data_IF_926098681940
#
_entry.id   IF_926098681940
#
_cell.length_a   1.000
_cell.length_b   1.000
_cell.length_c   1.000
_cell.angle_alpha   90.00
_cell.angle_beta   90.00
_cell.angle_gamma   90.00
#
_symmetry.space_group_name_H-M   'P 1'
#
loop_
_entity.id
_entity.type
_entity.pdbx_description
1 polymer ?
#
# COMPACT_ATOMS: atom_id res chain seq x y z
N UNK A 1 40.88 7.86 -10.07
CA UNK A 1 40.77 8.64 -9.32
C UNK A 1 40.64 10.25 -9.45
N UNK A 2 41.27 10.36 -11.03
CA UNK A 2 41.38 11.85 -11.22
C UNK A 2 39.95 12.14 -12.28
N UNK A 3 39.11 11.56 -12.99
CA UNK A 3 37.81 12.29 -13.24
C UNK A 3 36.70 12.52 -12.55
N UNK A 4 36.39 12.32 -11.26
CA UNK A 4 34.94 12.77 -10.24
C UNK A 4 35.93 13.85 -9.84
N UNK A 5 37.36 13.83 -9.57
CA UNK A 5 37.19 15.56 -9.08
C UNK A 5 37.56 16.88 -10.25
N UNK A 6 37.95 16.18 -11.15
CA UNK A 6 37.64 17.43 -12.26
C UNK A 6 36.15 17.56 -12.80
N UNK A 7 34.96 16.80 -12.81
CA UNK A 7 33.72 16.92 -12.77
C UNK A 7 32.82 18.10 -11.50
N UNK A 8 33.68 17.90 -10.46
CA UNK A 8 33.33 18.39 -9.25
C UNK A 8 33.79 19.90 -9.22
N UNK A 9 35.09 19.98 -9.48
CA UNK A 9 34.99 21.40 -9.96
C UNK A 9 34.32 22.12 -11.02
N UNK A 10 33.89 21.57 -11.82
CA UNK A 10 33.23 22.04 -13.55
C UNK A 10 31.59 22.56 -12.67
N UNK A 11 31.34 21.67 -11.90
CA UNK A 11 29.79 21.81 -10.87
C UNK A 11 29.68 23.65 -10.25
N UNK A 12 31.01 23.95 -9.67
CA UNK A 12 31.57 25.16 -9.27
C UNK A 12 31.57 26.06 -9.76
N UNK A 13 31.81 25.99 -11.19
CA UNK A 13 32.10 27.55 -11.92
C UNK A 13 30.73 27.84 -12.77
N UNK A 14 29.75 27.11 -12.27
CA UNK A 14 28.63 27.27 -13.15
C UNK A 14 27.89 27.94 -12.28
N UNK A 15 26.93 28.77 -12.61
CA UNK A 15 25.91 29.94 -12.10
C UNK A 15 24.66 29.12 -11.27
N UNK A 16 24.49 29.48 -10.30
CA UNK A 16 22.96 28.42 -9.55
C UNK A 16 22.22 28.52 -10.84
N UNK A 17 21.69 29.03 -12.01
CA UNK A 17 20.78 29.70 -12.21
C UNK A 17 21.07 28.05 -13.72
N UNK A 18 22.60 27.93 -13.99
CA UNK A 18 23.22 27.11 -15.26
C UNK A 18 22.62 25.86 -14.56
N UNK A 19 23.14 25.61 -13.18
CA UNK A 19 22.94 23.99 -12.37
C UNK A 19 21.62 23.93 -12.37
N UNK A 20 20.70 24.95 -12.00
CA UNK A 20 19.30 24.07 -11.99
C UNK A 20 18.52 23.75 -13.01
N UNK A 21 18.76 24.60 -14.36
CA UNK A 21 18.46 24.42 -15.42
C UNK A 21 18.76 23.53 -16.11
N UNK A 22 20.08 22.88 -15.87
CA UNK A 22 21.09 21.23 -15.98
C UNK A 22 20.02 20.30 -15.67
N UNK A 23 19.69 20.72 -14.38
CA UNK A 23 18.93 19.61 -13.28
C UNK A 23 17.46 19.15 -13.58
N UNK A 24 17.10 20.59 -14.27
CA UNK A 24 15.25 21.10 -14.90
C UNK A 24 15.10 19.43 -15.79
N UNK A 25 15.84 20.07 -16.96
CA UNK A 25 16.01 19.10 -17.84
C UNK A 25 16.55 17.12 -17.62
N UNK A 26 16.99 16.79 -16.79
CA UNK A 26 18.07 15.38 -16.83
C UNK A 26 17.09 15.02 -15.42
N UNK A 27 16.71 15.23 -14.26
CA UNK A 27 16.46 14.98 -13.24
C UNK A 27 14.92 15.34 -12.56
N UNK A 28 14.73 16.50 -12.84
CA UNK A 28 13.03 16.89 -13.18
C UNK A 28 12.21 15.97 -13.50
N UNK A 29 12.50 16.12 -14.85
CA UNK A 29 11.71 15.54 -16.35
C UNK A 29 11.24 14.21 -16.18
N UNK A 30 12.36 13.63 -15.05
CA UNK A 30 12.66 12.24 -15.29
C UNK A 30 11.55 11.52 -13.55
N UNK A 31 11.35 12.57 -12.92
CA UNK A 31 10.65 12.49 -11.66
C UNK A 31 9.57 11.73 -11.76
N UNK A 32 9.22 10.55 -11.31
CA UNK A 32 7.87 10.26 -11.00
C UNK A 32 6.77 11.21 -10.49
N UNK A 33 5.63 10.61 -11.13
CA UNK A 33 4.33 11.64 -10.69
C UNK A 33 4.28 11.52 -8.95
N UNK A 34 4.10 13.00 -8.33
CA UNK A 34 3.86 12.90 -7.10
C UNK A 34 2.60 11.93 -6.55
N UNK A 35 2.52 11.19 -5.51
CA UNK A 35 1.02 10.17 -5.25
C UNK A 35 -0.03 10.57 -5.22
N UNK A 36 -0.61 10.46 -6.08
CA UNK A 36 -2.32 11.31 -6.01
C UNK A 36 -3.34 10.33 -4.96
N UNK A 37 -4.21 10.81 -4.54
CA UNK A 37 -5.40 9.99 -3.89
C UNK A 37 -5.78 8.46 -4.94
N UNK A 38 -6.00 8.39 -5.52
CA UNK A 38 -6.17 7.10 -6.74
C UNK A 38 -4.83 6.39 -6.69
N UNK A 39 -3.76 6.71 -6.79
CA UNK A 39 -2.86 5.23 -7.07
C UNK A 39 -2.45 4.30 -5.79
N UNK A 40 -3.08 4.43 -5.02
CA UNK A 40 -3.52 3.28 -4.11
C UNK A 40 -4.59 2.34 -4.43
N UNK A 41 -5.27 3.21 -5.80
CA UNK A 41 -6.58 2.37 -5.98
C UNK A 41 -7.08 2.23 -7.51
N UNK A 42 -5.67 1.96 -8.63
CA UNK A 42 -5.50 1.99 -9.73
C UNK A 42 -5.31 0.43 -10.07
N UNK A 43 -4.68 0.24 -11.29
CA UNK A 43 -4.55 -1.03 -11.48
C UNK A 43 -4.37 -0.96 -12.93
N UNK A 44 -2.96 -1.50 -13.55
CA UNK A 44 -2.23 -0.80 -15.03
C UNK A 44 -3.39 -2.24 -15.76
N UNK A 45 -3.85 -2.09 -16.81
CA UNK A 45 -4.44 -3.06 -17.76
C UNK A 45 -3.52 -3.47 -18.60
N UNK A 46 -2.98 -4.83 -18.36
CA UNK A 46 -1.58 -5.45 -19.56
C UNK A 46 -2.08 -6.13 -20.44
N UNK A 47 -1.96 -5.92 -21.55
CA UNK A 47 -2.58 -6.53 -22.62
C UNK A 47 -3.59 -6.69 -23.11
N UNK A 48 -4.76 -5.46 -22.82
CA UNK A 48 -5.85 -5.61 -22.88
C UNK A 48 -6.62 -6.33 -21.99
N UNK A 49 -6.13 -6.98 -20.82
CA UNK A 49 -6.80 -8.21 -19.85
C UNK A 49 -7.74 -7.09 -19.18
N UNK A 50 -8.45 -6.58 -19.31
CA UNK A 50 -9.25 -5.34 -18.22
C UNK A 50 -9.93 -6.54 -17.29
N UNK A 51 -10.36 -7.61 -17.51
CA UNK A 51 -11.11 -8.42 -16.21
C UNK A 51 -10.01 -8.57 -15.26
N UNK A 52 -8.46 -9.05 -15.37
CA UNK A 52 -7.93 -9.29 -14.25
C UNK A 52 -7.43 -7.88 -13.91
N UNK A 53 -7.29 -6.77 -14.74
CA UNK A 53 -7.27 -5.42 -13.41
C UNK A 53 -8.34 -5.46 -12.66
N UNK A 54 -9.64 -5.21 -12.99
CA UNK A 54 -10.55 -5.37 -12.28
C UNK A 54 -10.15 -6.44 -10.78
N UNK A 55 -10.08 -7.77 -11.21
CA UNK A 55 -10.13 -8.75 -10.12
C UNK A 55 -8.83 -7.90 -9.41
N UNK A 56 -7.79 -7.39 -9.61
CA UNK A 56 -7.12 -6.94 -9.00
C UNK A 56 -7.51 -5.63 -8.39
N UNK A 57 -8.03 -4.56 -8.90
CA UNK A 57 -8.41 -3.67 -8.26
C UNK A 57 -9.65 -4.35 -6.86
N UNK A 58 -10.07 -4.93 -7.23
CA UNK A 58 -11.59 -5.33 -6.35
C UNK A 58 -10.58 -6.19 -4.96
N UNK A 59 -9.40 -6.70 -5.19
CA UNK A 59 -8.91 -7.04 -4.11
C UNK A 59 -8.45 -6.20 -3.40
N UNK A 60 -7.76 -5.52 -3.97
CA UNK A 60 -7.12 -4.09 -3.15
C UNK A 60 -8.05 -3.26 -2.47
N UNK A 61 -9.45 -2.86 -2.87
CA UNK A 61 -10.37 -2.22 -2.08
C UNK A 61 -10.84 -3.23 -1.27
N UNK A 62 -11.02 -4.31 -1.41
CA UNK A 62 -11.32 -5.18 -0.15
C UNK A 62 -10.41 -5.60 0.65
N UNK A 63 -9.20 -5.62 0.51
CA UNK A 63 -7.81 -5.89 1.58
C UNK A 63 -7.78 -4.39 2.44
N UNK A 64 -8.00 -3.16 1.62
CA UNK A 64 -8.10 -1.44 2.68
C UNK A 64 -9.47 -1.45 2.99
N UNK A 65 -10.10 -2.50 3.03
CA UNK A 65 -11.42 -2.59 3.57
C UNK A 65 -12.52 -1.19 3.70
N UNK A 66 -12.39 -0.67 2.51
CA UNK A 66 -13.31 0.67 1.75
C UNK A 66 -14.87 0.58 2.00
N UNK A 67 -15.23 -0.74 1.27
CA UNK A 67 -16.08 -0.94 1.43
C UNK A 67 -17.28 -0.67 2.42
N UNK A 68 -16.51 -1.98 3.48
CA UNK A 68 -17.33 -1.35 4.95
C UNK A 68 -16.96 -0.51 5.54
N UNK A 69 -15.78 0.31 5.50
CA UNK A 69 -15.87 1.51 6.38
C UNK A 69 -16.78 2.87 5.79
N UNK A 70 -16.98 2.63 4.07
CA UNK A 70 -18.12 3.37 3.45
C UNK A 70 -19.25 3.45 4.64
N UNK A 71 -19.76 2.32 4.29
CA UNK A 71 -21.38 1.51 5.32
C UNK A 71 -20.98 2.39 6.43
N UNK A 72 -20.22 2.15 6.89
CA UNK A 72 -19.67 2.76 8.57
C UNK A 72 -20.29 3.96 8.41
N UNK A 73 -19.59 4.35 7.71
CA UNK A 73 -19.33 6.51 7.56
C UNK A 73 -20.70 6.78 7.17
N UNK A 74 -21.40 6.12 6.68
CA UNK A 74 -22.26 6.51 6.09
C UNK A 74 -23.74 7.07 6.96
N UNK A 75 -23.83 6.89 8.54
CA UNK A 75 -23.78 7.00 9.48
C UNK A 75 -23.23 7.36 10.49
N UNK A 76 -23.63 8.62 11.14
CA UNK A 76 -23.08 8.61 12.54
C UNK A 76 -22.80 7.54 13.85
N UNK A 77 -22.07 7.18 14.13
CA UNK A 77 -21.75 6.00 15.03
C UNK A 77 -21.27 6.69 16.25
N UNK A 78 -22.40 6.77 17.42
CA UNK A 78 -21.87 7.29 18.63
C UNK A 78 -20.49 6.16 19.18
N UNK A 79 -19.93 7.75 19.86
CA UNK A 79 -18.55 6.83 20.41
C UNK A 79 -18.46 5.56 21.49
N UNK A 80 -19.80 5.69 22.31
CA UNK A 80 -19.65 4.56 23.33
C UNK A 80 -20.14 3.36 22.55
N UNK A 81 -21.15 3.25 21.43
CA UNK A 81 -21.06 2.28 20.30
C UNK A 81 -20.00 1.64 19.89
N UNK A 82 -19.39 2.78 18.64
CA UNK A 82 -17.91 1.93 18.20
C UNK A 82 -16.70 1.73 19.18
N UNK A 83 -16.97 2.46 20.27
CA UNK A 83 -15.74 1.03 21.38
C UNK A 83 -16.04 0.02 21.42
N UNK A 84 -17.66 -0.68 21.75
CA UNK A 84 -17.81 -1.62 22.05
C UNK A 84 -18.17 -2.14 20.86
N UNK A 85 -18.09 -1.92 19.61
CA UNK A 85 -18.09 -2.85 18.68
C UNK A 85 -16.50 -3.24 18.16
N UNK A 86 -15.73 -2.42 18.20
CA UNK A 86 -14.40 -2.12 18.04
C UNK A 86 -14.16 -3.42 18.89
N UNK A 87 -14.42 -3.55 20.52
CA UNK A 87 -13.98 -4.32 21.37
C UNK A 87 -14.40 -6.01 20.87
N UNK A 88 -15.55 -6.14 20.85
CA UNK A 88 -15.89 -7.35 20.19
C UNK A 88 -15.40 -7.59 18.60
N UNK A 89 -15.16 -6.94 18.17
CA UNK A 89 -14.65 -6.87 16.70
C UNK A 89 -12.98 -7.68 16.74
N UNK A 90 -12.40 -6.86 17.84
CA UNK A 90 -11.00 -7.42 18.02
C UNK A 90 -11.19 -8.91 18.84
N UNK A 91 -11.90 -8.81 19.98
CA UNK A 91 -11.96 -10.57 20.55
C UNK A 91 -12.91 -11.36 19.61
N UNK A 92 -13.42 -11.42 18.58
CA UNK A 92 -14.13 -12.31 17.49
C UNK A 92 -12.61 -12.51 16.53
N UNK A 93 -12.50 -11.90 16.12
CA UNK A 93 -10.80 -11.80 15.75
C UNK A 93 -9.46 -12.86 16.21
N UNK A 94 -9.85 -12.64 17.87
CA UNK A 94 -8.54 -13.57 18.15
C UNK A 94 -9.25 -14.54 18.71
N UNK A 95 -10.21 -14.94 19.26
CA UNK A 95 -11.16 -16.23 19.50
C UNK A 95 -10.86 -16.86 18.26
N UNK A 96 -11.10 -15.99 17.01
CA UNK A 96 -11.10 -17.30 15.66
C UNK A 96 -9.73 -17.36 15.11
N UNK A 97 -8.62 -16.72 15.43
CA UNK A 97 -7.10 -17.16 15.61
C UNK A 97 -7.02 -18.48 16.11
N UNK A 98 -7.26 -18.12 17.66
CA UNK A 98 -6.96 -19.32 18.63
C UNK A 98 -7.24 -20.36 18.27
N UNK A 99 -8.85 -20.52 17.61
CA UNK A 99 -9.64 -21.46 17.23
C UNK A 99 -8.80 -22.34 16.33
N UNK A 100 -8.14 -21.75 15.45
CA UNK A 100 -7.83 -21.97 14.03
C UNK A 100 -6.26 -22.93 14.30
N UNK A 101 -5.45 -22.36 15.82
CA UNK A 101 -4.11 -22.99 15.65
C UNK A 101 -5.01 -24.02 16.63
N UNK A 102 -5.48 -23.92 17.34
CA UNK A 102 -6.17 -25.79 17.75
C UNK A 102 -6.48 -26.46 16.92
N UNK A 103 -7.49 -25.83 15.85
CA UNK A 103 -7.92 -26.76 14.72
C UNK A 103 -6.95 -27.83 14.27
N UNK A 104 -5.46 -26.66 13.69
CA UNK A 104 -4.55 -26.87 13.06
C UNK A 104 -3.84 -28.01 13.40
N UNK A 105 -3.57 -27.90 14.89
CA UNK A 105 -2.96 -28.64 15.85
C UNK A 105 -3.76 -29.79 15.69
N UNK A 106 -4.58 -30.46 16.02
CA UNK A 106 -5.19 -31.45 15.70
C UNK A 106 -5.62 -31.94 14.31
N UNK A 107 -5.54 -31.19 13.64
CA UNK A 107 -5.46 -31.88 12.45
C UNK A 107 -3.65 -32.45 11.93
N UNK A 108 -2.70 -31.79 12.76
CA UNK A 108 -1.11 -32.04 12.93
C UNK A 108 -1.36 -33.55 13.35
N UNK A 109 -2.09 -33.54 14.66
CA UNK A 109 -1.94 -35.47 15.47
C UNK A 109 -2.45 -35.87 14.27
N UNK A 110 -4.03 -36.14 14.12
CA UNK A 110 -4.23 -37.32 13.19
C UNK A 110 -3.70 -37.36 12.08
N UNK A 111 -2.91 -36.64 11.26
CA UNK A 111 -2.12 -36.62 10.06
C UNK A 111 -1.13 -37.42 10.33
N UNK A 112 -0.65 -37.50 11.78
CA UNK A 112 0.32 -38.46 11.96
C UNK A 112 0.32 -40.00 12.77
N UNK A 113 -1.05 -39.95 12.57
CA UNK A 113 -1.37 -41.33 13.02
C UNK A 113 -1.84 -41.92 14.18
N UNK A 114 -2.13 -40.83 14.91
CA UNK A 114 -3.11 -40.46 16.48
C UNK A 114 -5.02 -40.89 16.51
#
# INVERSE_FOLDING_TARGET
MQATTRSAMEQITKSPEELWQSREGTLVAKLPKPQGPYDGRSAWVHQGDVASAFARINRTIMTNRIVPELRQHARHERAGAKRNRLTSERWRRRFAHEVRMKVKLVQEIRARGA
#
